data_IF_120221053001
#
_entry.id   IF_120221053001
#
_cell.length_a   1.000
_cell.length_b   1.000
_cell.length_c   1.000
_cell.angle_alpha   90.00
_cell.angle_beta   90.00
_cell.angle_gamma   90.00
#
_symmetry.space_group_name_H-M   'P 1'
#
loop_
_entity.id
_entity.type
_entity.pdbx_description
1 polymer ?
#
# COMPACT_ATOMS: atom_id res chain seq x y z
N UNK A 1 53.56 30.38 1.84
CA UNK A 1 52.77 29.37 1.96
C UNK A 1 51.05 29.50 2.21
N UNK A 2 50.29 29.80 1.78
CA UNK A 2 48.81 29.85 1.93
C UNK A 2 47.73 29.76 1.14
N UNK A 3 48.27 28.58 -0.20
CA UNK A 3 47.28 28.33 -1.14
C UNK A 3 47.35 26.98 -1.19
N UNK A 4 47.65 25.90 -0.21
CA UNK A 4 47.23 24.71 -0.13
C UNK A 4 46.35 23.75 1.07
N UNK A 5 46.09 24.43 1.55
CA UNK A 5 44.76 24.18 2.78
C UNK A 5 43.25 24.33 2.21
N UNK A 6 43.18 25.36 1.52
CA UNK A 6 41.82 26.07 0.75
C UNK A 6 41.33 24.15 -0.16
N UNK A 7 42.38 23.79 -1.20
CA UNK A 7 42.14 22.89 -2.06
C UNK A 7 41.65 21.51 -1.33
N UNK A 8 42.11 21.34 -0.24
CA UNK A 8 41.96 20.03 0.18
C UNK A 8 40.52 20.00 1.47
N UNK A 9 39.97 21.50 1.77
CA UNK A 9 38.76 21.18 2.60
C UNK A 9 38.17 21.30 1.47
N UNK A 10 37.99 21.70 0.50
CA UNK A 10 36.72 22.02 -0.75
C UNK A 10 36.72 20.36 -1.44
N UNK A 11 38.11 19.36 -1.43
CA UNK A 11 37.95 18.06 -1.95
C UNK A 11 37.53 16.99 -0.94
N UNK A 12 37.27 17.42 0.07
CA UNK A 12 36.97 16.43 1.39
C UNK A 12 35.38 16.92 1.72
N UNK A 13 35.12 17.97 1.19
CA UNK A 13 33.52 18.60 1.13
C UNK A 13 32.41 17.67 -0.14
N UNK A 14 33.64 17.86 -1.33
CA UNK A 14 32.77 17.12 -2.19
C UNK A 14 32.73 15.71 -2.22
N UNK A 15 33.49 15.23 -1.28
CA UNK A 15 33.33 13.63 -1.42
C UNK A 15 31.89 13.66 -0.33
N UNK A 16 32.09 14.31 0.55
CA UNK A 16 31.18 13.62 1.96
C UNK A 16 29.77 14.33 1.25
N UNK A 17 29.72 15.60 0.32
CA UNK A 17 28.50 15.51 -0.21
C UNK A 17 28.02 14.41 -1.45
N UNK A 18 29.12 13.28 -2.65
CA UNK A 18 29.17 12.09 -3.08
C UNK A 18 28.20 11.52 -2.02
N UNK A 19 29.12 10.97 -0.96
CA UNK A 19 28.77 9.87 0.10
C UNK A 19 27.40 9.62 0.46
N UNK A 20 26.81 10.97 0.58
CA UNK A 20 25.67 10.92 1.32
C UNK A 20 24.91 10.80 0.29
N UNK A 21 24.44 11.36 -1.14
CA UNK A 21 23.87 11.47 -2.01
C UNK A 21 23.90 9.47 -2.45
N UNK A 22 24.88 9.02 -2.60
CA UNK A 22 24.82 7.62 -2.95
C UNK A 22 24.34 7.17 -1.60
N UNK A 23 24.47 6.94 -0.77
CA UNK A 23 23.73 6.38 0.58
C UNK A 23 22.42 6.69 0.51
N UNK A 24 22.17 8.02 0.36
CA UNK A 24 20.46 8.08 -0.06
C UNK A 24 20.01 7.54 -0.95
N UNK A 25 20.38 7.37 -2.32
CA UNK A 25 20.05 6.28 -3.64
C UNK A 25 19.56 4.74 -3.24
N UNK A 26 20.58 4.36 -2.35
CA UNK A 26 20.99 3.33 -2.22
C UNK A 26 19.57 2.85 -1.29
N UNK A 27 18.57 3.47 0.14
CA UNK A 27 18.01 3.67 0.69
C UNK A 27 16.29 3.53 -0.70
N UNK A 28 16.17 4.16 -1.34
CA UNK A 28 14.83 4.34 -2.60
C UNK A 28 15.17 3.06 -3.52
N UNK A 29 15.99 2.19 -3.61
CA UNK A 29 15.67 1.15 -4.52
C UNK A 29 14.75 0.52 -4.65
N UNK A 30 14.07 0.41 -5.68
CA UNK A 30 12.93 -0.48 -5.74
C UNK A 30 13.42 -1.83 -5.90
N UNK A 31 12.52 -3.09 -5.05
CA UNK A 31 12.85 -4.27 -4.62
C UNK A 31 11.78 -5.08 -5.82
N UNK A 32 12.38 -6.35 -6.58
CA UNK A 32 11.09 -7.06 -6.98
C UNK A 32 11.33 -8.41 -6.40
N UNK A 33 10.12 -8.76 -5.78
CA UNK A 33 10.16 -10.12 -4.89
C UNK A 33 9.20 -10.88 -5.70
N UNK A 34 9.24 -12.28 -5.62
CA UNK A 34 7.73 -13.05 -6.32
C UNK A 34 7.11 -12.27 -7.27
N UNK A 35 6.03 -11.93 -7.62
CA UNK A 35 5.19 -11.14 -8.62
C UNK A 35 4.92 -9.90 -8.30
N UNK A 36 5.47 -9.25 -7.08
CA UNK A 36 5.08 -7.92 -6.83
C UNK A 36 6.77 -7.16 -6.82
N UNK A 37 6.68 -5.91 -6.93
CA UNK A 37 7.19 -4.66 -6.56
C UNK A 37 7.48 -3.91 -5.45
N UNK A 38 8.07 -3.10 -4.75
CA UNK A 38 7.88 -2.35 -3.91
C UNK A 38 9.04 -1.51 -3.35
N UNK A 39 9.14 -0.46 -2.82
CA UNK A 39 9.54 0.34 -2.73
C UNK A 39 9.73 1.76 -1.36
N UNK A 40 10.56 2.00 -0.82
CA UNK A 40 10.28 2.12 0.86
C UNK A 40 9.76 1.09 1.94
N UNK A 41 9.32 1.89 3.25
CA UNK A 41 8.36 0.90 4.05
C UNK A 41 7.72 1.86 4.93
N UNK A 42 6.73 1.34 5.43
CA UNK A 42 6.28 1.51 6.77
C UNK A 42 6.76 2.08 7.72
N UNK A 43 7.56 1.06 8.80
CA UNK A 43 8.48 1.06 9.40
C UNK A 43 9.28 2.39 9.59
N UNK A 44 10.13 2.51 8.63
CA UNK A 44 11.21 3.67 7.87
C UNK A 44 10.45 5.36 8.35
N UNK A 45 9.06 5.45 8.47
CA UNK A 45 8.57 6.71 9.18
C UNK A 45 8.99 6.84 10.62
N UNK A 46 8.50 5.47 10.93
CA UNK A 46 8.44 5.54 12.83
C UNK A 46 10.06 5.94 12.76
N UNK A 47 11.48 5.33 11.92
CA UNK A 47 12.82 5.59 12.56
C UNK A 47 13.32 6.99 12.08
N UNK A 48 12.95 7.54 10.88
CA UNK A 48 12.92 9.10 10.56
C UNK A 48 11.89 9.92 11.26
N UNK A 49 10.57 9.92 11.59
CA UNK A 49 9.75 10.73 12.31
C UNK A 49 8.91 11.35 11.03
N UNK A 50 8.98 11.04 9.89
CA UNK A 50 8.68 11.41 8.40
C UNK A 50 8.07 11.11 7.72
N UNK A 51 7.06 11.35 6.82
CA UNK A 51 6.32 10.61 5.52
C UNK A 51 7.09 11.17 4.35
N UNK A 52 7.90 10.55 4.43
CA UNK A 52 8.85 11.76 3.09
C UNK A 52 8.99 10.43 2.03
N UNK A 53 8.58 11.74 0.62
CA UNK A 53 8.45 10.85 -0.51
C UNK A 53 9.20 10.17 -1.01
N UNK A 54 9.27 9.00 -1.51
CA UNK A 54 10.56 7.78 -1.96
C UNK A 54 10.19 7.59 -2.98
N UNK A 55 9.13 7.67 -3.63
CA UNK A 55 8.62 7.83 -5.29
C UNK A 55 8.30 8.29 -5.96
N UNK A 56 7.77 8.72 -7.22
CA UNK A 56 6.76 9.44 -7.50
C UNK A 56 5.77 8.49 -8.58
N UNK A 57 4.49 8.76 -8.17
CA UNK A 57 3.30 8.05 -9.13
C UNK A 57 3.90 8.41 -10.86
N UNK A 58 4.51 9.12 -11.08
CA UNK A 58 4.73 9.72 -12.29
C UNK A 58 5.50 8.61 -12.83
N UNK A 59 6.54 7.96 -12.42
CA UNK A 59 7.29 7.14 -12.82
C UNK A 59 6.92 5.60 -13.21
N UNK A 60 5.24 5.76 -12.84
CA UNK A 60 4.76 4.42 -13.51
C UNK A 60 3.74 4.59 -13.96
N UNK A 61 3.33 5.81 -14.38
CA UNK A 61 2.66 5.79 -15.78
C UNK A 61 2.73 5.55 -17.01
N UNK A 62 1.61 4.88 -17.62
CA UNK A 62 1.62 4.59 -18.63
C UNK A 62 1.98 2.69 -18.67
N UNK A 63 2.77 2.22 -17.90
CA UNK A 63 2.62 1.05 -17.80
C UNK A 63 1.44 0.57 -17.37
N UNK A 64 1.28 -0.99 -18.21
CA UNK A 64 -0.14 -1.50 -18.71
C UNK A 64 -0.34 -2.43 -17.53
N UNK A 65 -1.70 -2.92 -17.47
CA UNK A 65 -2.03 -3.54 -16.30
C UNK A 65 -1.59 -3.39 -15.16
N UNK A 66 -0.88 -2.33 -14.84
CA UNK A 66 -0.26 -1.33 -13.27
C UNK A 66 -1.54 -1.89 -12.28
N UNK A 67 -1.04 -2.65 -10.79
CA UNK A 67 -1.99 -2.37 -10.11
C UNK A 67 -1.05 -1.91 -8.57
N UNK A 68 -1.31 -0.83 -7.69
CA UNK A 68 -0.60 -0.16 -6.83
C UNK A 68 -1.28 0.29 -5.66
N UNK A 69 -0.67 0.53 -4.72
CA UNK A 69 -1.52 0.85 -3.51
C UNK A 69 -0.11 1.41 -2.90
N UNK A 70 -0.15 2.59 -1.98
CA UNK A 70 0.39 3.16 -0.92
C UNK A 70 -0.43 4.11 -0.31
N UNK A 71 0.16 4.99 0.83
CA UNK A 71 -0.13 6.19 1.13
C UNK A 71 0.65 7.38 0.44
N UNK A 72 0.00 8.59 0.21
CA UNK A 72 0.67 9.62 -0.17
C UNK A 72 1.83 9.75 1.02
N UNK A 73 2.95 10.68 0.66
CA UNK A 73 3.91 11.30 1.14
C UNK A 73 3.28 12.48 1.95
N UNK A 74 3.62 12.55 3.33
CA UNK A 74 3.10 13.46 4.13
C UNK A 74 1.71 13.10 4.73
N UNK A 75 1.55 11.60 4.98
CA UNK A 75 -0.06 11.35 5.62
C UNK A 75 -0.87 12.14 4.96
N UNK A 76 -0.70 11.95 3.49
CA UNK A 76 -1.86 13.56 2.84
C UNK A 76 -3.11 12.68 2.06
N UNK A 77 -3.02 11.40 2.52
CA UNK A 77 -4.45 10.26 2.09
C UNK A 77 -3.49 9.23 1.17
N UNK A 78 -4.69 8.69 0.32
CA UNK A 78 -4.23 7.29 -0.43
C UNK A 78 -4.02 7.10 -1.65
N UNK A 79 -3.17 6.13 -2.36
CA UNK A 79 -2.86 5.64 -3.61
C UNK A 79 -3.70 4.88 -3.96
N UNK A 80 -4.06 4.60 -4.78
CA UNK A 80 -4.78 3.46 -5.14
C UNK A 80 -4.35 3.07 -6.96
N UNK A 81 -3.73 2.72 -7.85
CA UNK A 81 -3.81 2.20 -9.05
C UNK A 81 -4.23 1.32 -9.39
N UNK A 82 -5.39 1.51 -10.12
CA UNK A 82 -6.17 -0.59 -10.94
C UNK A 82 -6.46 -0.38 -12.08
N UNK A 83 -5.81 -1.09 -12.67
CA UNK A 83 -5.77 -1.53 -13.62
C UNK A 83 -5.73 0.13 -14.54
N UNK A 84 -3.89 0.16 -14.52
CA UNK A 84 -3.26 1.85 -15.30
C UNK A 84 -4.04 2.82 -15.17
N UNK A 85 -5.33 2.92 -13.97
CA UNK A 85 -5.67 4.12 -13.23
C UNK A 85 -5.64 4.47 -12.46
N UNK A 86 -5.31 5.87 -11.96
CA UNK A 86 -4.70 5.86 -10.75
C UNK A 86 -6.14 6.85 -9.74
N UNK A 87 -6.40 5.91 -8.53
CA UNK A 87 -7.17 6.75 -7.75
C UNK A 87 -6.60 7.39 -6.41
N UNK A 88 -6.66 8.74 -6.39
CA UNK A 88 -5.97 9.58 -5.27
C UNK A 88 -7.23 9.92 -4.66
N UNK A 89 -7.66 9.82 -3.12
CA UNK A 89 -8.40 10.03 -2.19
C UNK A 89 -7.42 10.80 -0.70
N UNK A 90 -8.32 12.16 -0.72
CA UNK A 90 -7.81 12.46 0.27
C UNK A 90 -8.71 13.30 1.46
N UNK A 91 -8.28 13.48 2.63
CA UNK A 91 -9.55 13.99 3.42
C UNK A 91 -9.83 15.40 3.52
N UNK A 92 -10.82 15.68 3.63
CA UNK A 92 -11.82 17.31 3.36
C UNK A 92 -12.19 17.58 4.98
N UNK A 93 -12.00 18.26 5.44
CA UNK A 93 -13.15 17.93 6.90
C UNK A 93 -13.28 16.80 7.25
N UNK A 94 -14.86 16.48 7.57
CA UNK A 94 -15.07 15.24 7.67
C UNK A 94 -15.22 14.20 6.38
N UNK A 95 -15.47 14.56 5.26
CA UNK A 95 -15.28 13.83 4.11
C UNK A 95 -14.09 13.92 3.39
N UNK A 96 -14.17 13.28 2.10
CA UNK A 96 -13.22 13.14 1.25
C UNK A 96 -13.06 13.94 -0.02
N UNK A 97 -11.78 13.80 -0.80
CA UNK A 97 -12.26 14.26 -2.41
C UNK A 97 -11.62 13.04 -3.41
N UNK A 98 -11.69 12.34 -4.46
CA UNK A 98 -10.83 11.61 -4.96
C UNK A 98 -10.98 11.97 -6.13
N UNK A 99 -9.80 12.15 -6.83
CA UNK A 99 -8.52 12.38 -7.60
C UNK A 99 -8.40 11.26 -8.65
N UNK A 100 -7.86 11.94 -10.16
CA UNK A 100 -7.66 10.80 -11.16
C UNK A 100 -6.23 11.50 -11.46
N UNK A 101 -5.33 11.28 -10.62
CA UNK A 101 -3.91 12.22 -11.02
C UNK A 101 -2.76 11.20 -10.89
N UNK A 102 -1.33 11.69 -11.59
CA UNK A 102 -0.20 11.04 -11.29
C UNK A 102 0.65 11.66 -10.42
N UNK A 103 0.02 12.92 -10.02
CA UNK A 103 0.74 13.85 -9.80
C UNK A 103 1.47 13.60 -8.12
N UNK A 104 1.58 12.49 -7.68
CA UNK A 104 1.93 12.12 -6.06
C UNK A 104 2.82 11.70 -5.70
N UNK A 105 3.41 11.73 -4.61
CA UNK A 105 4.35 11.00 -4.37
C UNK A 105 3.96 10.26 -3.11
N UNK A 106 4.63 9.13 -2.28
CA UNK A 106 4.21 7.99 -1.96
C UNK A 106 5.94 7.73 -0.95
N UNK A 107 5.41 7.31 0.35
CA UNK A 107 6.46 7.63 1.32
C UNK A 107 6.68 5.75 1.49
N UNK A 108 5.93 4.29 1.11
CA UNK A 108 5.80 3.53 0.36
C UNK A 108 4.82 2.96 -0.41
N UNK A 109 5.58 2.38 -1.43
CA UNK A 109 4.13 1.86 -2.32
C UNK A 109 4.85 0.62 -2.65
N UNK A 110 3.08 -0.37 -2.89
CA UNK A 110 3.73 -1.83 -3.71
C UNK A 110 2.99 -2.01 -4.94
N UNK A 111 3.35 -2.68 -5.81
CA UNK A 111 2.97 -2.67 -7.06
C UNK A 111 3.09 -4.01 -7.94
N UNK A 112 2.11 -4.27 -9.01
CA UNK A 112 2.43 -5.09 -9.93
C UNK A 112 1.97 -5.00 -11.34
N UNK A 113 2.50 -5.49 -12.38
CA UNK A 113 2.18 -5.61 -13.20
C UNK A 113 1.29 -6.83 -13.69
N UNK A 114 0.12 -6.94 -14.03
CA UNK A 114 -0.61 -8.23 -14.26
C UNK A 114 -1.62 -7.60 -14.80
N UNK A 115 -1.38 -8.26 -16.50
CA UNK A 115 -2.86 -8.40 -16.98
C UNK A 115 -3.87 -9.63 -17.24
N UNK A 116 -3.67 -10.94 -17.10
CA UNK A 116 -4.27 -11.79 -16.91
C UNK A 116 -4.31 -12.13 -15.93
N UNK A 117 -5.86 -12.57 -15.15
CA UNK A 117 -6.84 -12.93 -13.91
C UNK A 117 -7.16 -14.44 -14.26
N UNK A 118 -7.42 -15.49 -13.11
CA UNK A 118 -8.41 -16.07 -12.84
C UNK A 118 -9.41 -15.84 -12.01
N UNK A 119 -10.02 -15.94 -12.72
CA UNK A 119 -11.83 -15.82 -11.72
C UNK A 119 -11.82 -16.69 -10.24
N UNK A 120 -12.03 -16.95 -9.37
CA UNK A 120 -12.52 -17.61 -8.30
C UNK A 120 -13.98 -17.03 -7.62
N UNK A 121 -14.80 -18.01 -7.45
CA UNK A 121 -16.32 -17.63 -7.06
C UNK A 121 -15.84 -17.58 -5.18
N UNK A 122 -16.18 -16.57 -4.86
CA UNK A 122 -15.70 -16.88 -3.55
C UNK A 122 -17.41 -16.96 -2.78
N UNK A 123 -17.16 -18.36 -1.80
CA UNK A 123 -18.24 -19.12 -1.29
C UNK A 123 -18.97 -18.45 -0.30
N UNK A 124 -20.02 -18.51 -0.22
CA UNK A 124 -20.86 -17.83 0.78
C UNK A 124 -20.04 -18.25 2.79
N UNK A 125 -19.48 -19.09 2.86
CA UNK A 125 -18.46 -19.77 3.78
C UNK A 125 -17.57 -18.44 4.29
N UNK A 126 -16.95 -17.92 3.04
CA UNK A 126 -16.04 -16.85 3.76
C UNK A 126 -16.57 -15.69 3.99
N UNK A 127 -16.56 -15.17 4.95
CA UNK A 127 -17.62 -14.00 5.20
C UNK A 127 -16.84 -12.46 5.73
N UNK A 128 -15.34 -12.38 6.67
CA UNK A 128 -15.17 -11.70 6.89
C UNK A 128 -13.49 -11.38 6.76
N UNK A 129 -12.94 -10.66 6.97
CA UNK A 129 -11.02 -10.28 6.10
C UNK A 129 -10.79 -11.58 6.94
N UNK A 130 -10.46 -12.07 7.65
CA UNK A 130 -9.72 -13.41 8.22
C UNK A 130 -9.76 -14.81 7.04
N UNK A 131 -11.05 -14.80 7.27
CA UNK A 131 -11.80 -16.01 5.84
C UNK A 131 -11.02 -15.37 4.96
N UNK A 132 -11.52 -14.25 4.53
CA UNK A 132 -10.83 -14.17 3.02
C UNK A 132 -9.04 -14.13 2.60
N UNK A 133 -8.16 -13.53 3.97
CA UNK A 133 -6.86 -13.62 3.97
C UNK A 133 -6.73 -15.81 3.75
N UNK A 134 -6.98 -16.48 4.66
CA UNK A 134 -7.07 -17.58 4.30
C UNK A 134 -7.60 -18.68 3.07
N UNK A 135 -8.91 -17.67 2.77
CA UNK A 135 -9.08 -18.23 1.56
C UNK A 135 -7.97 -17.63 0.20
N UNK A 136 -7.75 -16.37 -0.07
CA UNK A 136 -6.85 -16.01 -0.82
C UNK A 136 -5.33 -16.56 -0.84
N UNK A 137 -4.94 -17.29 0.30
CA UNK A 137 -3.91 -18.07 0.58
C UNK A 137 -3.83 -19.54 -0.18
N UNK A 138 -5.01 -20.18 0.43
CA UNK A 138 -5.59 -21.47 -0.17
C UNK A 138 -5.96 -21.75 -1.77
N UNK A 139 -6.25 -20.55 -2.28
CA UNK A 139 -6.80 -20.75 -3.52
C UNK A 139 -5.13 -20.10 -4.66
N UNK A 140 -4.94 -19.64 -4.03
CA UNK A 140 -3.21 -19.32 -4.74
C UNK A 140 -2.28 -20.75 -4.71
N UNK A 141 -2.02 -21.49 -3.60
CA UNK A 141 -1.63 -22.52 -3.91
C UNK A 141 -2.74 -23.57 -4.51
N UNK A 142 -3.68 -23.85 -4.39
CA UNK A 142 -4.35 -24.27 -5.67
C UNK A 142 -4.08 -23.99 -7.26
N UNK A 143 -3.82 -22.77 -7.25
CA UNK A 143 -3.24 -21.99 -8.96
C UNK A 143 -2.12 -22.69 -8.79
N UNK A 144 -1.38 -22.75 -7.72
CA UNK A 144 0.13 -23.38 -7.64
C UNK A 144 1.37 -21.78 -7.76
N UNK A 145 0.58 -20.82 -7.09
CA UNK A 145 1.54 -19.69 -7.34
C UNK A 145 2.31 -20.43 -5.59
N UNK A 146 3.37 -19.41 -5.54
CA UNK A 146 3.97 -19.91 -4.71
C UNK A 146 3.98 -18.75 -3.38
N UNK A 147 3.47 -18.96 -2.47
CA UNK A 147 3.03 -18.11 -1.26
C UNK A 147 3.35 -17.92 -0.30
N UNK A 148 5.16 -18.28 -0.68
CA UNK A 148 6.21 -17.92 -0.18
C UNK A 148 7.18 -16.59 0.06
N UNK A 149 6.05 -16.12 -1.82
CA UNK A 149 6.84 -15.05 -2.36
C UNK A 149 5.44 -13.57 -2.13
N UNK A 150 5.56 -12.65 -2.25
CA UNK A 150 4.45 -12.02 -2.48
C UNK A 150 3.48 -12.01 -3.55
N UNK A 151 2.35 -11.80 -3.42
CA UNK A 151 1.70 -12.15 -4.70
C UNK A 151 0.27 -10.93 -4.88
N UNK A 152 -0.14 -10.51 -5.71
CA UNK A 152 -1.55 -9.87 -5.97
C UNK A 152 -2.08 -10.15 -5.55
N UNK A 153 -3.55 -10.27 -5.40
CA UNK A 153 -5.07 -10.63 -5.55
C UNK A 153 -6.12 -9.20 -6.06
N UNK A 154 -7.03 -9.49 -6.79
CA UNK A 154 -8.50 -9.07 -6.83
C UNK A 154 -9.62 -9.53 -6.41
N UNK A 155 -10.69 -8.55 -5.62
CA UNK A 155 -11.73 -8.70 -5.11
C UNK A 155 -12.60 -8.05 -5.87
N UNK A 156 -13.68 -8.40 -6.42
CA UNK A 156 -14.77 -7.13 -6.83
C UNK A 156 -15.98 -8.17 -6.28
N UNK A 157 -17.06 -7.11 -6.41
CA UNK A 157 -18.01 -7.40 -6.10
C UNK A 157 -19.15 -6.73 -5.11
N UNK A 158 -20.30 -6.86 -3.98
CA UNK A 158 -20.86 -5.87 -3.05
C UNK A 158 -20.54 -6.65 -1.79
N UNK A 159 -19.89 -5.84 -1.27
CA UNK A 159 -19.76 -6.23 -0.08
C UNK A 159 -20.55 -5.80 1.20
N UNK A 160 -21.30 -6.57 2.03
CA UNK A 160 -22.14 -5.89 3.22
C UNK A 160 -21.70 -5.09 3.73
N UNK A 161 -20.73 -4.82 4.28
CA UNK A 161 -19.75 -3.52 4.76
C UNK A 161 -18.43 -3.33 4.71
N UNK A 162 -17.89 -2.12 4.61
CA UNK A 162 -16.73 -2.25 4.76
C UNK A 162 -16.68 -1.67 5.43
N UNK A 163 -15.08 -1.32 6.14
CA UNK A 163 -14.60 -0.30 6.98
C UNK A 163 -13.24 0.02 6.77
N UNK A 164 -13.28 1.00 6.36
CA UNK A 164 -11.49 2.09 5.37
C UNK A 164 -10.92 3.16 6.10
N UNK A 165 -10.18 3.33 5.62
CA UNK A 165 -9.78 4.75 6.12
C UNK A 165 -9.05 4.93 5.11
N UNK A 166 -8.51 6.92 5.30
CA UNK A 166 -7.66 7.49 4.18
C UNK A 166 -6.68 8.29 5.36
N UNK A 167 -5.37 8.16 5.06
CA UNK A 167 -4.45 9.08 6.01
C UNK A 167 -4.29 10.34 5.93
N UNK A 168 -4.61 10.81 6.62
CA UNK A 168 -4.26 12.23 7.01
C UNK A 168 -3.72 12.62 8.40
N UNK A 169 -2.60 13.54 8.03
CA UNK A 169 -1.80 13.87 9.17
C UNK A 169 -2.34 15.08 10.32
N UNK A 170 -2.22 14.23 11.24
CA UNK A 170 -2.80 14.68 12.86
C UNK A 170 -1.68 14.96 13.56
N UNK A 171 -0.27 14.95 13.12
CA UNK A 171 1.07 14.99 14.09
C UNK A 171 1.09 16.78 14.31
N UNK A 172 0.84 17.36 14.03
CA UNK A 172 0.72 18.92 14.30
C UNK A 172 2.38 19.51 14.18
N UNK A 173 2.85 18.45 13.19
CA UNK A 173 4.12 19.14 12.61
C UNK A 173 5.51 18.48 13.30
N UNK A 174 5.08 17.29 14.48
CA UNK A 174 5.45 16.81 15.57
C UNK A 174 6.53 15.71 14.65
N UNK A 175 7.38 14.93 14.93
CA UNK A 175 7.75 13.50 14.36
C UNK A 175 6.89 12.16 14.68
N UNK A 176 6.49 11.56 13.40
CA UNK A 176 5.36 10.96 13.27
C UNK A 176 6.22 9.91 14.00
N UNK A 177 5.46 9.19 15.34
CA UNK A 177 5.51 8.12 16.40
C UNK A 177 4.09 6.91 15.87
N UNK A 178 4.18 5.40 16.11
CA UNK A 178 3.52 4.53 15.96
C UNK A 178 1.98 5.20 16.90
N UNK A 179 2.20 5.84 17.68
CA UNK A 179 0.75 6.09 18.87
C UNK A 179 0.47 7.42 17.23
N UNK A 180 0.95 8.48 17.00
CA UNK A 180 0.45 9.62 16.20
C UNK A 180 -0.03 9.15 14.77
N UNK A 181 0.88 7.93 14.60
CA UNK A 181 0.70 7.42 12.72
C UNK A 181 -0.79 6.58 13.17
N UNK A 182 -0.92 5.93 14.20
CA UNK A 182 -2.26 4.87 14.43
C UNK A 182 -3.62 6.56 14.46
N UNK A 183 -3.61 7.35 15.32
CA UNK A 183 -4.26 8.79 15.02
C UNK A 183 -4.35 9.32 13.72
N UNK A 184 -3.27 9.49 13.09
CA UNK A 184 -3.23 9.98 11.52
C UNK A 184 -4.52 9.31 10.25
N UNK A 185 -5.40 9.15 10.96
CA UNK A 185 -6.54 8.36 9.99
C UNK A 185 -8.12 8.71 10.01
N UNK A 186 -8.22 9.04 9.20
CA UNK A 186 -9.84 9.23 9.31
C UNK A 186 -10.73 8.46 8.57
N UNK A 187 -11.75 7.32 9.54
CA UNK A 187 -12.14 6.12 8.95
C UNK A 187 -13.49 6.48 8.53
N UNK A 188 -13.90 5.45 7.70
CA UNK A 188 -15.21 5.50 7.10
C UNK A 188 -15.70 4.17 6.54
N UNK A 189 -17.07 4.09 6.74
CA UNK A 189 -17.55 2.89 6.49
C UNK A 189 -18.52 3.17 5.04
N UNK A 190 -18.58 1.66 4.47
CA UNK A 190 -19.28 1.58 3.20
C UNK A 190 -19.99 0.53 3.26
N UNK A 191 -21.58 0.41 2.98
CA UNK A 191 -22.38 -0.70 2.84
C UNK A 191 -23.38 -1.00 1.66
N UNK A 192 -23.44 -1.95 1.05
CA UNK A 192 -23.98 -2.81 -0.15
C UNK A 192 -23.63 -1.71 -1.08
N UNK A 193 -22.16 -1.39 -1.71
CA UNK A 193 -21.82 -0.71 -2.45
C UNK A 193 -20.95 -1.32 -3.26
N UNK A 194 -21.02 -1.96 -4.53
CA UNK A 194 -20.35 -2.13 -5.80
C UNK A 194 -18.58 -1.55 -5.41
N UNK A 195 -17.61 -2.79 -5.28
CA UNK A 195 -16.12 -2.27 -5.35
C UNK A 195 -15.78 -2.87 -5.81
N UNK A 196 -14.67 -2.59 -6.27
CA UNK A 196 -13.12 -3.40 -7.06
C UNK A 196 -11.70 -2.80 -5.93
N UNK A 197 -11.21 -4.19 -5.49
CA UNK A 197 -9.60 -4.04 -4.72
C UNK A 197 -8.58 -4.93 -5.42
N UNK A 198 -7.20 -3.95 -5.29
CA UNK A 198 -6.41 -4.85 -5.24
C UNK A 198 -5.85 -4.85 -3.82
N UNK A 199 -5.49 -6.66 -3.84
CA UNK A 199 -4.61 -6.64 -2.45
C UNK A 199 -3.47 -7.28 -2.66
N UNK A 200 -2.57 -7.36 -1.37
CA UNK A 200 -1.18 -8.07 -1.83
C UNK A 200 -1.14 -8.87 -0.50
N UNK A 201 -0.71 -9.97 -0.85
CA UNK A 201 -0.58 -10.98 0.28
C UNK A 201 1.43 -11.36 0.36
N UNK A 202 1.60 -11.25 1.66
CA UNK A 202 2.73 -12.05 2.09
C UNK A 202 2.99 -12.14 3.27
N UNK A 203 3.69 -12.92 3.66
CA UNK A 203 3.43 -13.75 4.83
C UNK A 203 4.99 -12.88 5.68
N UNK A 204 5.76 -12.03 5.21
CA UNK A 204 6.98 -11.74 5.61
C UNK A 204 7.67 -10.22 5.55
N UNK A 205 6.20 -9.06 4.94
CA UNK A 205 6.35 -7.74 4.91
C UNK A 205 5.49 -7.21 5.65
N UNK A 206 5.34 -7.55 6.91
CA UNK A 206 4.66 -6.49 7.79
C UNK A 206 5.26 -5.38 8.32
N UNK A 207 5.33 -4.37 8.30
CA UNK A 207 5.94 -2.74 8.28
C UNK A 207 6.36 -2.86 7.11
N UNK A 208 6.23 -3.11 6.41
CA UNK A 208 7.58 -2.71 4.51
C UNK A 208 5.96 -2.28 4.53
N UNK A 209 5.01 -3.29 3.37
CA UNK A 209 3.93 -2.76 2.45
C UNK A 209 3.18 -3.74 3.43
N UNK A 210 2.90 -4.27 4.00
CA UNK A 210 1.76 -4.89 5.13
C UNK A 210 1.59 -4.16 6.43
N UNK A 211 0.46 -3.28 6.61
CA UNK A 211 0.36 -2.85 7.67
C UNK A 211 0.32 -3.67 9.15
N UNK A 212 1.02 -3.55 10.26
CA UNK A 212 1.26 -4.35 11.12
C UNK A 212 0.23 -4.29 11.75
N UNK A 213 -0.98 -3.05 11.86
CA UNK A 213 -2.29 -3.22 12.78
C UNK A 213 -3.45 -3.28 12.46
N UNK A 214 -3.50 -4.00 11.04
CA UNK A 214 -4.77 -3.89 10.77
C UNK A 214 -4.81 -5.48 9.59
N UNK A 215 -6.23 -5.85 9.54
CA UNK A 215 -6.96 -5.75 10.72
C UNK A 215 -6.25 -6.15 11.81
N UNK A 216 -7.01 -5.72 13.07
CA UNK A 216 -6.61 -6.81 14.49
C UNK A 216 -6.97 -8.15 14.62
N UNK A 217 -6.17 -9.18 13.73
CA UNK A 217 -6.23 -10.10 14.38
C UNK A 217 -6.42 -10.36 15.30
N UNK A 218 -7.59 -11.35 15.93
CA UNK A 218 -7.68 -11.86 17.77
C UNK A 218 -6.73 -11.88 18.37
N UNK A 219 -6.35 -11.30 19.38
CA UNK A 219 -5.16 -11.63 20.16
C UNK A 219 -5.33 -13.20 20.59
N UNK A 220 -3.98 -14.00 20.20
CA UNK A 220 -4.35 -15.41 21.05
C UNK A 220 -4.75 -16.62 19.86
N UNK A 221 -5.00 -15.65 18.43
CA UNK A 221 -5.05 -16.90 17.54
C UNK A 221 -3.58 -17.48 16.81
N UNK A 222 -2.64 -17.00 17.02
CA UNK A 222 -1.36 -17.01 16.31
C UNK A 222 -1.19 -16.66 14.91
N UNK A 223 -2.43 -15.91 14.59
CA UNK A 223 -2.60 -15.47 12.27
C UNK A 223 -1.84 -14.44 12.90
N UNK A 224 -0.99 -13.94 11.74
CA UNK A 224 -0.47 -12.80 11.41
C UNK A 224 -1.46 -11.94 10.52
N UNK A 225 -1.91 -10.64 10.18
CA UNK A 225 -1.92 -10.30 9.18
C UNK A 225 -0.95 -10.36 8.03
N UNK A 226 -1.38 -11.09 6.94
CA UNK A 226 -0.67 -11.64 5.81
C UNK A 226 -0.98 -10.67 4.29
N UNK A 227 -2.58 -9.89 4.45
CA UNK A 227 -2.87 -8.92 3.22
C UNK A 227 -3.06 -7.63 3.88
N UNK A 228 -2.85 -6.51 2.24
CA UNK A 228 -3.22 -5.35 2.29
C UNK A 228 -3.98 -5.34 1.49
N UNK A 229 -5.35 -4.41 1.41
CA UNK A 229 -6.30 -3.92 0.21
C UNK A 229 -6.38 -2.90 -0.25
N UNK A 230 -6.96 -2.23 -1.19
CA UNK A 230 -7.25 -1.02 -0.68
C UNK A 230 -8.56 -1.04 -1.45
N UNK A 231 -9.35 -0.71 -1.53
CA UNK A 231 -10.83 -0.17 -2.31
C UNK A 231 -10.71 0.56 -3.47
N UNK A 232 -11.85 0.49 -4.36
CA UNK A 232 -11.96 1.73 -5.26
C UNK A 232 -13.22 1.33 -5.32
N UNK A 233 -14.45 2.60 -5.01
CA UNK A 233 -15.72 2.48 -5.18
C UNK A 233 -15.80 2.82 -6.67
N UNK A 234 -16.89 1.88 -6.89
CA UNK A 234 -17.27 2.43 -8.55
C UNK A 234 -18.67 3.11 -8.74
N UNK A 235 -18.98 3.86 -7.61
CA UNK A 235 -19.59 4.88 -7.20
C UNK A 235 -19.19 6.05 -7.56
N UNK A 236 -18.33 6.56 -6.15
CA UNK A 236 -17.75 7.82 -5.83
C UNK A 236 -16.12 7.87 -6.28
N UNK A 237 -15.26 6.82 -7.24
CA UNK A 237 -14.29 6.82 -7.35
C UNK A 237 -13.08 6.66 -6.37
N UNK A 238 -13.59 6.84 -5.42
CA UNK A 238 -12.68 7.05 -3.77
C UNK A 238 -11.93 5.48 -3.67
N UNK A 239 -11.06 5.81 -3.02
CA UNK A 239 -10.12 4.65 -2.93
C UNK A 239 -9.76 4.68 -1.43
N UNK A 240 -9.07 3.86 -0.66
CA UNK A 240 -8.59 4.13 0.85
C UNK A 240 -8.13 2.65 1.20
N UNK A 241 -7.72 2.48 2.28
CA UNK A 241 -7.12 1.10 2.61
C UNK A 241 -8.40 0.32 3.71
N UNK A 242 -8.45 -0.89 3.44
CA UNK A 242 -9.93 -1.47 3.93
C UNK A 242 -8.94 -2.01 5.39
N UNK A 243 -9.49 -1.88 6.68
CA UNK A 243 -9.46 -1.63 8.21
C UNK A 243 -10.20 -3.70 8.27
N UNK A 244 -11.39 -3.70 7.73
CA UNK A 244 -11.95 -4.83 7.71
C UNK A 244 -13.28 -4.62 6.88
N UNK A 245 -13.38 -6.00 6.39
CA UNK A 245 -14.82 -6.57 5.64
C UNK A 245 -15.58 -7.49 5.80
N UNK A 246 -16.95 -7.25 5.63
CA UNK A 246 -18.07 -8.82 5.80
C UNK A 246 -18.16 -8.65 3.96
N UNK A 247 -17.66 -9.90 3.76
CA UNK A 247 -18.38 -9.83 2.23
C UNK A 247 -19.58 -10.23 1.67
N UNK A 248 -20.22 -9.84 0.52
CA UNK A 248 -21.54 -10.07 0.02
C UNK A 248 -21.55 -11.20 -1.02
N UNK A 249 -22.36 -12.03 -1.26
CA UNK A 249 -22.61 -13.09 -2.35
C UNK A 249 -22.31 -12.44 -3.51
N UNK A 250 -21.96 -13.79 -4.18
CA UNK A 250 -21.70 -13.30 -5.76
C UNK A 250 -20.11 -12.27 -5.96
N UNK A 251 -19.46 -12.27 -4.55
CA UNK A 251 -18.59 -11.59 -4.50
C UNK A 251 -17.39 -12.75 -5.48
N UNK A 252 -16.26 -12.08 -6.30
CA UNK A 252 -15.16 -12.86 -7.26
C UNK A 252 -14.21 -12.17 -7.12
N UNK A 253 -13.33 -13.34 -6.20
CA UNK A 253 -11.71 -13.35 -6.17
C UNK A 253 -10.72 -13.32 -7.83
N UNK A 254 -10.02 -12.63 -7.94
CA UNK A 254 -8.95 -12.84 -8.91
C UNK A 254 -7.45 -13.11 -8.51
N UNK A 255 -7.20 -14.28 -9.14
CA UNK A 255 -5.78 -14.70 -8.89
C UNK A 255 -4.68 -14.47 -10.62
N UNK A 256 -3.76 -14.38 -9.95
CA UNK A 256 -2.71 -13.23 -11.27
C UNK A 256 -2.66 -14.97 -12.32
N UNK A 257 -2.81 -14.91 -13.45
CA UNK A 257 -2.48 -15.94 -14.09
C UNK A 257 -0.61 -15.85 -14.49
N UNK A 258 0.11 -17.49 -13.92
CA UNK A 258 1.91 -17.10 -14.11
C UNK A 258 1.65 -16.96 -15.44
#
# INVERSE_FOLDING_TARGET
>A
MKRRSVVVGIAIAVMLVATLVTAYAAIVESKKEGMVEYVGAQKNVFVSGKAASVVSLEDLAGHKGLYAMGPIAGLDGEITVFDAKPYITKVRGSDYVAENTWKHGAFFLVWTEQVQWNDVPVPSTVKGYIDLQQFVKAQAQTAGIDVTKPFPFLLSGTPVEIKWHINVDRTEGKPITKESFAKSKQPFVTKNEPIDTIGFYSEHHAGVFLTATTPVIKEGSGMQNAIHIHLVSRASKASGHIDDITLGEGMVLRLPKP
#
